data_IF_101524335700
#
_entry.id   IF_101524335700
#
_cell.length_a   1.000
_cell.length_b   1.000
_cell.length_c   1.000
_cell.angle_alpha   90.00
_cell.angle_beta   90.00
_cell.angle_gamma   90.00
#
_symmetry.space_group_name_H-M   'P 1'
#
loop_
_entity.id
_entity.type
_entity.pdbx_description
1 polymer ?
#
# COMPACT_ATOMS: atom_id res chain seq x y z
N UNK A 1 20.81 -3.79 3.37
CA UNK A 1 21.77 -2.83 3.83
C UNK A 1 22.01 -3.01 5.66
N UNK A 2 20.79 -2.78 6.14
CA UNK A 2 21.23 -2.26 7.66
C UNK A 2 21.92 -3.18 8.36
N UNK A 3 21.54 -5.04 7.39
CA UNK A 3 22.31 -6.23 7.84
C UNK A 3 23.33 -6.50 7.84
N UNK A 4 24.03 -6.11 6.62
CA UNK A 4 25.13 -6.05 6.19
C UNK A 4 26.48 -5.23 7.20
N UNK A 5 25.70 -4.15 7.28
CA UNK A 5 25.94 -2.77 8.26
C UNK A 5 26.35 -3.65 9.69
N UNK A 6 25.31 -4.10 10.35
CA UNK A 6 25.42 -4.82 11.46
C UNK A 6 26.24 -6.12 11.53
N UNK A 7 26.15 -6.88 10.78
CA UNK A 7 26.96 -8.12 11.07
C UNK A 7 28.18 -8.25 10.56
N UNK A 8 28.76 -6.98 9.58
CA UNK A 8 30.21 -6.98 9.35
C UNK A 8 30.83 -5.57 10.37
N UNK A 9 30.19 -5.23 11.23
CA UNK A 9 30.59 -4.02 12.11
C UNK A 9 31.39 -2.99 11.36
N UNK A 10 30.93 -2.49 10.47
CA UNK A 10 31.14 -1.44 9.61
C UNK A 10 31.14 0.22 9.73
N UNK A 11 31.65 0.93 10.72
CA UNK A 11 31.99 2.09 11.23
C UNK A 11 31.54 3.53 10.49
N UNK A 12 32.02 3.39 8.96
CA UNK A 12 32.10 4.61 8.11
C UNK A 12 30.83 4.71 7.49
N UNK A 13 30.18 3.62 7.95
CA UNK A 13 28.67 3.42 6.69
C UNK A 13 27.45 3.74 7.22
N UNK A 14 26.73 4.17 7.14
CA UNK A 14 25.45 4.25 7.65
C UNK A 14 24.00 3.52 6.05
N UNK A 15 22.98 3.09 7.36
CA UNK A 15 22.11 2.65 6.56
C UNK A 15 20.88 3.39 6.64
N UNK A 16 19.93 3.72 5.46
CA UNK A 16 18.44 4.43 5.41
C UNK A 16 17.22 3.09 5.59
N UNK A 17 17.04 2.85 6.72
CA UNK A 17 15.94 1.75 6.66
C UNK A 17 15.03 2.07 7.56
N UNK A 18 13.59 1.67 7.58
CA UNK A 18 13.08 1.48 8.69
C UNK A 18 13.54 1.83 10.53
N UNK A 19 12.49 2.65 11.49
CA UNK A 19 13.21 2.26 12.36
C UNK A 19 13.01 1.02 13.40
N UNK A 20 12.55 0.14 12.81
CA UNK A 20 12.53 -1.16 13.47
C UNK A 20 13.56 -1.72 12.95
N UNK A 21 14.32 -1.70 11.94
CA UNK A 21 15.78 -2.42 11.30
C UNK A 21 16.79 -2.03 12.43
N UNK A 22 16.85 -0.86 13.19
CA UNK A 22 17.45 -0.10 14.44
C UNK A 22 17.48 -1.84 15.82
N UNK A 23 16.30 -2.50 15.81
CA UNK A 23 16.33 -3.70 16.61
C UNK A 23 17.55 -5.14 16.23
N UNK A 24 17.93 -4.76 15.80
CA UNK A 24 19.54 -5.62 15.07
C UNK A 24 20.42 -5.32 15.14
N UNK A 25 20.77 -4.56 16.35
CA UNK A 25 21.90 -3.72 16.91
C UNK A 25 22.49 -2.63 17.09
N UNK A 26 21.43 -1.85 15.76
CA UNK A 26 22.12 -0.54 15.08
C UNK A 26 21.50 0.51 15.94
N UNK A 27 22.14 2.21 15.83
CA UNK A 27 21.76 3.37 16.51
C UNK A 27 20.93 3.48 15.60
N UNK A 28 20.49 4.37 15.41
CA UNK A 28 19.36 5.89 14.84
C UNK A 28 20.32 6.98 15.08
N UNK A 29 20.81 7.06 14.16
CA UNK A 29 21.67 8.40 14.42
C UNK A 29 20.99 10.18 13.84
N UNK A 30 19.69 9.72 12.86
CA UNK A 30 18.46 10.98 13.01
C UNK A 30 17.50 9.65 12.43
N UNK A 31 16.33 10.57 13.52
CA UNK A 31 15.23 10.05 12.32
C UNK A 31 14.71 11.30 11.35
N UNK A 32 13.53 10.31 10.80
CA UNK A 32 12.65 11.19 10.01
C UNK A 32 13.11 11.89 9.07
N UNK A 33 14.50 11.19 8.21
CA UNK A 33 15.12 12.00 7.00
C UNK A 33 14.12 12.18 5.72
N UNK A 34 13.01 11.51 5.46
CA UNK A 34 12.55 11.59 4.54
C UNK A 34 12.02 12.84 3.76
N UNK A 35 11.96 13.06 2.48
CA UNK A 35 11.17 14.51 2.16
C UNK A 35 10.14 14.66 1.88
N UNK A 36 9.10 13.72 2.43
CA UNK A 36 8.00 13.92 2.07
C UNK A 36 7.47 12.84 3.14
N UNK A 37 6.61 13.61 4.22
CA UNK A 37 6.29 13.00 5.20
C UNK A 37 4.69 12.30 4.99
N UNK A 38 3.91 12.83 4.15
CA UNK A 38 3.06 11.47 3.55
C UNK A 38 3.16 10.38 2.35
N UNK A 39 4.33 10.18 3.04
CA UNK A 39 4.91 8.51 2.09
C UNK A 39 4.08 7.45 3.12
N UNK A 40 2.80 7.07 2.43
CA UNK A 40 2.09 6.09 2.56
C UNK A 40 1.91 5.19 2.08
N UNK A 41 2.28 3.28 2.57
CA UNK A 41 1.96 2.21 1.88
C UNK A 41 0.67 1.36 1.73
N UNK A 42 -0.06 1.24 1.20
CA UNK A 42 -1.45 0.99 1.42
C UNK A 42 -1.08 -1.17 1.29
N UNK A 43 -1.53 -1.36 2.21
CA UNK A 43 -1.12 -2.98 2.37
C UNK A 43 -2.44 -3.85 2.13
N UNK A 44 -2.47 -5.23 1.42
CA UNK A 44 -3.73 -5.83 1.37
C UNK A 44 -3.68 -6.85 2.71
N UNK A 45 -4.45 -7.49 3.29
CA UNK A 45 -4.51 -8.98 4.20
C UNK A 45 -5.62 -9.58 3.22
N UNK A 46 -4.84 -10.64 2.99
CA UNK A 46 -5.61 -11.88 2.03
C UNK A 46 -5.61 -13.03 2.78
N UNK A 47 -6.99 -13.99 2.95
CA UNK A 47 -7.21 -14.89 3.84
C UNK A 47 -7.96 -15.89 2.42
N UNK A 48 -7.36 -17.32 2.55
CA UNK A 48 -8.26 -18.12 1.90
C UNK A 48 -9.41 -18.51 1.14
N UNK A 49 -10.04 -18.55 2.45
CA UNK A 49 -11.32 -18.81 3.12
C UNK A 49 -12.04 -17.07 3.17
N UNK A 50 -12.94 -16.68 2.77
CA UNK A 50 -13.88 -15.56 2.43
C UNK A 50 -14.58 -15.06 4.16
N UNK A 51 -14.32 -14.41 4.58
CA UNK A 51 -14.24 -13.14 5.62
C UNK A 51 -15.52 -12.80 4.95
N UNK A 52 -16.97 -12.81 5.68
CA UNK A 52 -17.89 -12.31 5.26
C UNK A 52 -18.57 -11.04 6.26
N UNK A 53 -18.17 -9.86 5.85
CA UNK A 53 -18.05 -8.87 6.49
C UNK A 53 -19.98 -8.28 7.06
N UNK A 54 -19.66 -7.76 8.31
CA UNK A 54 -20.72 -7.70 8.70
C UNK A 54 -21.30 -6.03 7.93
N UNK A 55 -22.71 -5.57 8.19
CA UNK A 55 -23.06 -4.59 7.73
C UNK A 55 -23.21 -3.63 8.68
N UNK A 56 -22.65 -3.48 10.08
CA UNK A 56 -22.39 -2.74 10.67
C UNK A 56 -21.46 -1.29 10.18
N UNK A 57 -20.37 -1.45 9.65
CA UNK A 57 -19.06 -0.54 9.11
C UNK A 57 -19.36 -0.33 7.70
N UNK A 58 -18.75 0.73 7.15
CA UNK A 58 -18.51 0.82 5.62
C UNK A 58 -17.36 0.00 4.91
N UNK A 59 -17.58 -0.73 3.65
CA UNK A 59 -16.59 -1.38 3.51
C UNK A 59 -16.05 -0.81 1.82
N UNK A 60 -14.74 -1.47 2.08
CA UNK A 60 -14.35 -1.24 0.46
C UNK A 60 -14.08 -2.56 0.00
N UNK A 61 -14.83 -2.60 -1.63
CA UNK A 61 -14.70 -3.60 -2.33
C UNK A 61 -13.53 -3.21 -3.86
N UNK A 62 -12.62 -4.21 -4.20
CA UNK A 62 -11.96 -4.48 -5.31
C UNK A 62 -12.45 -5.50 -6.08
N UNK A 63 -12.11 -4.95 -7.21
CA UNK A 63 -12.70 -5.55 -8.28
C UNK A 63 -11.78 -5.63 -9.73
N UNK A 64 -11.44 -6.40 -10.53
CA UNK A 64 -10.79 -6.82 -11.80
C UNK A 64 -11.97 -7.09 -13.10
N UNK A 65 -12.02 -6.63 -13.74
CA UNK A 65 -12.75 -6.52 -15.20
C UNK A 65 -11.93 -6.30 -16.12
N UNK A 66 -12.32 -7.20 -17.24
CA UNK A 66 -11.59 -6.83 -18.73
C UNK A 66 -12.83 -5.95 -19.28
N UNK A 67 -12.81 -5.64 -20.60
CA UNK A 67 -13.38 -5.06 -21.29
C UNK A 67 -13.28 -4.71 -22.91
N UNK A 68 -14.03 -4.88 -23.80
CA UNK A 68 -13.73 -5.21 -25.24
C UNK A 68 -13.06 -4.10 -25.98
N UNK A 69 -12.74 -3.91 -26.76
CA UNK A 69 -11.57 -2.90 -27.58
C UNK A 69 -12.90 -1.57 -28.15
N UNK A 70 -12.83 -0.34 -27.95
CA UNK A 70 -13.77 0.76 -28.32
C UNK A 70 -14.13 1.81 -27.52
N UNK A 71 -14.47 3.09 -28.63
CA UNK A 71 -14.34 4.02 -27.70
C UNK A 71 -15.82 4.05 -27.08
N UNK A 72 -15.66 4.57 -25.68
CA UNK A 72 -16.37 4.66 -24.51
C UNK A 72 -16.95 3.28 -23.93
N UNK A 73 -16.11 2.45 -24.33
CA UNK A 73 -16.32 0.94 -23.07
C UNK A 73 -15.97 1.30 -21.55
N UNK A 74 -15.16 1.66 -21.48
CA UNK A 74 -14.75 2.02 -20.29
C UNK A 74 -15.60 2.94 -19.53
N UNK A 75 -16.27 4.08 -20.12
CA UNK A 75 -17.70 5.15 -19.35
C UNK A 75 -18.57 4.31 -19.40
N UNK A 76 -18.87 3.36 -20.36
CA UNK A 76 -20.27 2.48 -19.87
C UNK A 76 -19.85 1.75 -19.08
N UNK A 77 -19.00 1.25 -18.40
CA UNK A 77 -18.37 0.63 -17.28
C UNK A 77 -18.36 0.88 -16.10
N UNK A 78 -18.16 2.20 -16.16
CA UNK A 78 -18.22 2.81 -15.03
C UNK A 78 -18.96 3.97 -14.92
N UNK A 79 -20.14 4.11 -15.81
CA UNK A 79 -21.38 4.72 -15.80
C UNK A 79 -22.39 3.83 -14.60
N UNK A 80 -22.32 2.53 -14.88
CA UNK A 80 -23.18 1.96 -13.75
C UNK A 80 -22.68 1.59 -12.46
N UNK A 81 -21.96 2.44 -11.95
CA UNK A 81 -21.45 2.39 -10.57
C UNK A 81 -22.03 4.13 -10.03
N UNK A 82 -21.68 5.18 -10.88
CA UNK A 82 -22.37 6.65 -10.74
C UNK A 82 -23.53 6.28 -10.93
N UNK A 83 -24.51 5.64 -11.34
CA UNK A 83 -25.74 5.32 -11.45
C UNK A 83 -26.36 4.83 -10.21
N UNK A 84 -25.75 4.35 -9.19
CA UNK A 84 -25.66 3.77 -8.30
C UNK A 84 -25.55 4.42 -7.51
N UNK A 85 -24.91 5.68 -6.88
CA UNK A 85 -24.15 6.58 -6.48
C UNK A 85 -22.74 5.98 -5.70
N UNK A 86 -22.38 4.89 -5.92
CA UNK A 86 -21.20 3.86 -5.94
C UNK A 86 -20.06 4.81 -5.93
N UNK A 87 -19.26 5.07 -5.26
CA UNK A 87 -17.89 6.15 -4.67
C UNK A 87 -16.72 5.08 -5.42
N UNK A 88 -15.72 5.39 -6.39
CA UNK A 88 -14.59 4.49 -6.89
C UNK A 88 -13.60 5.43 -6.12
N UNK A 89 -12.30 4.67 -5.38
CA UNK A 89 -11.83 5.31 -4.71
C UNK A 89 -10.02 4.55 -5.04
N UNK A 90 -9.90 4.26 -6.03
CA UNK A 90 -9.01 3.75 -7.11
C UNK A 90 -8.95 4.38 -8.56
N UNK A 91 -8.04 4.96 -8.76
CA UNK A 91 -8.17 5.66 -10.07
C UNK A 91 -7.67 4.34 -11.06
N UNK A 92 -8.49 4.37 -12.36
CA UNK A 92 -8.02 3.45 -13.38
C UNK A 92 -6.76 3.63 -14.19
#
# INVERSE_FOLDING_TARGET
MSLIVASESIRDTGAVASSRAAEIGLDILIQTIQDDLDNITRFLILAREPIIPGIDKPHKTSIVFTLEEGPRVLFNALAVFALREINLSKDV
#
